data_IF_213161226284
#
_entry.id   IF_213161226284
#
_cell.length_a   1.000
_cell.length_b   1.000
_cell.length_c   1.000
_cell.angle_alpha   90.00
_cell.angle_beta   90.00
_cell.angle_gamma   90.00
#
_symmetry.space_group_name_H-M   'P 1'
#
loop_
_entity.id
_entity.type
_entity.pdbx_description
1 polymer ?
#
# COMPACT_ATOMS: atom_id res chain seq x y z
N UNK A 1 4.67 27.92 2.48
CA UNK A 1 6.42 28.40 3.43
C UNK A 1 6.51 27.73 4.82
N UNK A 2 7.98 26.89 4.85
CA UNK A 2 7.94 26.29 6.41
C UNK A 2 9.37 27.13 6.53
N UNK A 3 9.52 27.84 7.50
CA UNK A 3 10.66 28.56 8.12
C UNK A 3 10.52 27.99 9.68
N UNK A 4 12.37 28.66 10.22
CA UNK A 4 12.43 28.32 11.91
C UNK A 4 11.34 28.64 12.84
N UNK A 5 10.46 29.45 12.11
CA UNK A 5 9.45 30.62 13.01
C UNK A 5 8.19 29.74 12.93
N UNK A 6 7.82 29.12 12.36
CA UNK A 6 6.20 28.17 11.49
C UNK A 6 6.25 28.02 10.09
N UNK A 7 5.20 27.75 10.09
CA UNK A 7 4.61 27.48 8.63
C UNK A 7 3.89 28.83 7.95
N UNK A 8 3.78 28.95 6.87
CA UNK A 8 2.84 30.15 6.32
C UNK A 8 2.37 29.29 5.00
N UNK A 9 1.01 29.53 4.81
CA UNK A 9 0.02 29.18 4.43
C UNK A 9 0.07 29.88 3.30
N UNK A 10 -0.13 30.09 1.20
CA UNK A 10 -0.48 31.09 0.56
C UNK A 10 -1.46 30.74 0.02
N UNK A 11 -2.53 31.50 -0.01
CA UNK A 11 -3.87 30.84 -1.17
C UNK A 11 -5.05 30.06 -0.64
N UNK A 12 -4.96 29.97 0.66
CA UNK A 12 -5.84 28.82 1.11
C UNK A 12 -6.00 28.70 2.64
N UNK A 13 -7.08 28.11 3.17
CA UNK A 13 -7.23 27.63 4.54
C UNK A 13 -6.85 26.77 4.88
N UNK A 14 -5.45 26.51 5.61
CA UNK A 14 -5.09 25.54 6.26
C UNK A 14 -5.58 24.27 7.22
N UNK A 15 -5.75 22.85 6.68
CA UNK A 15 -6.46 22.63 7.11
C UNK A 15 -5.23 21.37 8.43
N UNK A 16 -5.66 21.68 9.35
CA UNK A 16 -4.43 21.24 10.62
C UNK A 16 -5.38 19.79 10.99
N UNK A 17 -4.23 18.77 10.90
CA UNK A 17 -4.67 17.48 11.03
C UNK A 17 -3.94 17.33 12.58
N UNK A 18 -4.48 17.06 13.72
CA UNK A 18 -3.71 16.44 14.77
C UNK A 18 -2.84 14.38 14.32
N UNK A 19 -1.84 14.38 15.08
CA UNK A 19 -1.26 12.81 14.35
C UNK A 19 -1.77 12.26 15.80
N UNK A 20 -1.69 11.01 15.88
CA UNK A 20 -2.28 10.09 16.82
C UNK A 20 -0.67 9.66 17.19
N UNK A 21 -0.92 8.93 18.45
CA UNK A 21 0.45 8.42 19.26
C UNK A 21 0.92 7.68 18.83
N UNK A 22 0.82 6.24 17.80
CA UNK A 22 1.27 5.63 17.13
C UNK A 22 2.37 6.37 15.94
N UNK A 23 2.02 7.67 15.62
CA UNK A 23 3.17 8.15 14.70
C UNK A 23 3.84 9.30 15.11
N UNK A 24 3.84 9.50 16.93
CA UNK A 24 4.91 10.08 17.64
C UNK A 24 6.03 9.07 18.27
N UNK A 25 5.51 7.63 17.94
CA UNK A 25 6.93 7.02 18.70
C UNK A 25 7.68 6.32 17.71
N UNK A 26 8.43 7.17 16.84
CA UNK A 26 9.75 7.01 16.10
C UNK A 26 11.00 6.88 17.05
N UNK A 27 10.99 6.75 18.46
CA UNK A 27 12.30 6.59 19.06
C UNK A 27 12.69 5.29 18.99
N UNK A 28 13.89 4.63 19.17
CA UNK A 28 14.78 3.43 19.06
C UNK A 28 14.31 2.47 20.50
N UNK A 29 13.18 3.36 20.95
CA UNK A 29 13.11 2.65 21.89
C UNK A 29 13.95 1.55 23.11
N UNK A 30 14.81 1.83 23.47
CA UNK A 30 16.18 1.50 23.75
C UNK A 30 17.16 0.88 23.57
N UNK A 31 16.71 1.00 21.83
CA UNK A 31 17.55 -0.21 20.92
C UNK A 31 18.94 0.76 20.54
N UNK A 32 19.91 0.01 19.98
CA UNK A 32 21.44 0.80 19.70
C UNK A 32 21.10 1.47 18.21
N UNK A 33 20.37 0.87 17.46
CA UNK A 33 20.14 1.07 16.04
C UNK A 33 18.03 0.70 15.41
N UNK A 34 17.56 1.83 14.69
CA UNK A 34 16.44 1.76 14.53
C UNK A 34 16.29 0.62 13.81
N UNK A 35 17.07 -0.13 12.53
CA UNK A 35 16.74 -1.41 12.05
C UNK A 35 16.92 -2.46 13.01
N UNK A 36 17.61 -2.57 14.43
CA UNK A 36 17.24 -3.87 15.17
C UNK A 36 16.54 -3.99 16.19
N UNK A 37 15.44 -2.68 16.36
CA UNK A 37 14.11 -2.31 16.74
C UNK A 37 13.20 -3.13 15.79
N UNK A 38 13.51 -2.65 14.14
CA UNK A 38 12.24 -3.02 13.16
C UNK A 38 12.61 -4.43 13.12
N UNK A 39 13.57 -4.90 13.40
CA UNK A 39 13.80 -6.34 13.15
C UNK A 39 12.89 -7.56 14.17
N UNK A 40 13.23 -6.71 15.25
CA UNK A 40 12.53 -7.34 16.45
C UNK A 40 11.22 -7.20 16.82
N UNK A 41 10.48 -6.30 16.10
CA UNK A 41 9.12 -5.02 16.36
C UNK A 41 8.71 -6.00 14.90
N UNK A 42 9.37 -6.67 14.24
CA UNK A 42 8.31 -7.86 12.89
C UNK A 42 7.35 -8.76 13.03
N UNK A 43 7.82 -9.52 13.92
CA UNK A 43 6.46 -10.06 14.48
C UNK A 43 5.63 -10.37 15.23
N UNK A 44 5.41 -9.05 15.67
CA UNK A 44 3.99 -8.34 16.12
C UNK A 44 3.76 -7.42 15.31
N UNK A 45 4.38 -6.53 14.27
CA UNK A 45 3.64 -5.79 13.35
C UNK A 45 2.80 -7.03 12.34
N UNK A 46 3.55 -8.00 11.79
CA UNK A 46 2.96 -9.43 11.70
C UNK A 46 1.67 -9.91 12.23
N UNK A 47 1.48 -9.61 13.17
CA UNK A 47 0.59 -10.23 14.06
C UNK A 47 -0.71 -8.60 13.95
N UNK A 48 0.07 -7.71 14.64
CA UNK A 48 -1.33 -6.73 13.80
C UNK A 48 -2.19 -6.55 12.92
N UNK A 49 -0.98 -6.77 11.90
CA UNK A 49 -1.81 -6.81 10.75
C UNK A 49 -2.69 -7.91 10.19
N UNK A 50 -2.44 -9.38 10.49
CA UNK A 50 -3.27 -10.25 10.65
C UNK A 50 -4.33 -9.80 11.51
N UNK A 51 -4.11 -9.67 12.54
CA UNK A 51 -5.74 -9.34 13.09
C UNK A 51 -6.46 -8.08 12.49
N UNK A 52 -6.25 -7.08 11.98
CA UNK A 52 -7.04 -6.42 10.84
C UNK A 52 -8.07 -7.33 10.19
N UNK A 53 -7.89 -8.16 9.38
CA UNK A 53 -7.87 -8.73 8.42
C UNK A 53 -8.72 -10.46 8.63
N UNK A 54 -8.28 -10.69 9.95
CA UNK A 54 -8.79 -12.38 10.05
C UNK A 54 -9.57 -12.11 11.40
N UNK A 55 -10.55 -12.76 11.44
CA UNK A 55 -11.83 -13.34 12.40
C UNK A 55 -11.10 -13.70 13.15
N UNK A 56 -11.74 -14.24 14.33
CA UNK A 56 -11.92 -15.10 15.23
C UNK A 56 -11.69 -16.69 14.74
N UNK A 57 -12.27 -17.06 14.27
CA UNK A 57 -13.02 -18.10 13.20
C UNK A 57 -11.95 -18.30 12.04
N UNK A 58 -11.10 -17.35 11.81
CA UNK A 58 -9.96 -17.57 11.06
C UNK A 58 -10.29 -17.37 9.55
N UNK A 59 -11.74 -16.88 9.45
CA UNK A 59 -11.78 -16.39 8.37
C UNK A 59 -11.08 -14.97 8.02
N UNK A 60 -10.98 -14.42 6.92
CA UNK A 60 -10.90 -12.68 6.26
C UNK A 60 -11.96 -12.55 5.71
N UNK A 61 -11.63 -11.44 6.53
CA UNK A 61 -13.11 -9.80 6.17
C UNK A 61 -11.63 -8.85 5.72
N UNK A 62 -12.94 -8.25 4.99
CA UNK A 62 -12.01 -7.04 3.76
C UNK A 62 -13.11 -5.95 3.92
N UNK A 63 -14.54 -6.41 4.67
CA UNK A 63 -15.25 -5.60 4.41
C UNK A 63 -15.26 -3.93 4.81
N UNK A 64 -14.49 -4.20 5.78
CA UNK A 64 -14.35 -2.25 5.73
C UNK A 64 -13.88 -1.44 4.79
N UNK A 65 -13.53 -1.73 3.49
CA UNK A 65 -13.15 -1.08 3.08
C UNK A 65 -13.54 -1.49 1.26
N UNK A 66 -14.26 -2.31 1.17
CA UNK A 66 -14.86 -2.51 -0.29
C UNK A 66 -13.77 -3.16 -1.73
N UNK A 67 -13.11 -3.58 -0.53
CA UNK A 67 -11.32 -4.64 -1.40
C UNK A 67 -12.31 -6.06 -1.81
N UNK A 68 -13.03 -6.46 -1.26
CA UNK A 68 -13.92 -7.40 -1.32
C UNK A 68 -14.39 -8.33 -2.71
N UNK A 69 -15.34 -6.94 -3.16
CA UNK A 69 -15.82 -7.02 -4.19
C UNK A 69 -14.80 -6.58 -5.53
N UNK A 70 -13.77 -5.73 -5.24
CA UNK A 70 -12.71 -5.94 -6.90
C UNK A 70 -11.44 -7.42 -6.57
N UNK A 71 -12.08 -7.77 -5.46
CA UNK A 71 -10.61 -9.20 -5.26
C UNK A 71 -11.35 -10.39 -6.43
N UNK A 72 -12.75 -10.24 -5.92
CA UNK A 72 -13.89 -11.71 -6.24
C UNK A 72 -14.04 -10.93 -7.83
N UNK A 73 -13.76 -10.31 -8.00
CA UNK A 73 -14.48 -9.67 -9.69
C UNK A 73 -12.68 -10.04 -10.22
N UNK A 74 -11.78 -10.04 -9.60
CA UNK A 74 -10.71 -9.45 -10.77
C UNK A 74 -10.38 -11.08 -10.77
N UNK A 75 -9.96 -11.00 -12.80
CA UNK A 75 -9.28 -12.54 -12.92
C UNK A 75 -8.01 -12.44 -13.80
N UNK A 76 -7.52 -11.24 -13.43
CA UNK A 76 -5.77 -10.95 -13.29
C UNK A 76 -5.57 -10.18 -12.29
N UNK A 77 -4.37 -10.41 -11.71
CA UNK A 77 -4.04 -9.25 -10.76
C UNK A 77 -2.32 -8.61 -11.33
N UNK A 78 -2.44 -7.69 -11.28
CA UNK A 78 -0.96 -6.80 -11.41
C UNK A 78 -0.62 -6.01 -10.29
N UNK A 79 0.38 -7.37 -10.03
CA UNK A 79 1.34 -6.31 -8.64
C UNK A 79 2.61 -5.45 -8.92
N UNK A 80 2.53 -4.25 -8.53
CA UNK A 80 3.00 -2.94 -8.61
C UNK A 80 4.05 -2.05 -7.60
N UNK A 81 5.45 -2.27 -7.42
CA UNK A 81 6.16 -1.87 -6.18
C UNK A 81 7.57 -1.78 -6.74
N UNK A 82 8.07 -1.07 -5.97
CA UNK A 82 9.67 -1.00 -5.99
C UNK A 82 10.21 -1.66 -5.12
N UNK A 83 11.73 -2.01 -4.84
CA UNK A 83 12.46 -2.13 -3.85
C UNK A 83 12.43 -3.76 -3.32
N UNK A 84 12.12 -3.96 -1.67
CA UNK A 84 11.84 -4.93 -1.13
C UNK A 84 10.41 -4.90 -1.26
N UNK A 85 9.33 -4.10 -1.40
CA UNK A 85 8.00 -4.46 -1.72
C UNK A 85 7.33 -5.36 -3.12
N UNK A 86 8.80 -4.87 -4.27
CA UNK A 86 7.99 -5.73 -5.26
C UNK A 86 8.69 -7.27 -4.76
N UNK A 87 9.55 -7.41 -4.43
CA UNK A 87 9.78 -9.42 -3.99
C UNK A 87 8.95 -9.41 -2.74
N UNK A 88 7.96 -8.66 -2.15
CA UNK A 88 6.86 -9.12 -1.40
C UNK A 88 5.44 -9.72 -3.03
N UNK A 89 6.00 -8.37 -3.50
CA UNK A 89 5.11 -8.56 -5.04
C UNK A 89 4.83 -9.93 -5.85
N UNK A 90 5.89 -10.01 -5.94
CA UNK A 90 6.71 -11.63 -6.68
C UNK A 90 6.14 -13.03 -5.65
N UNK A 91 5.98 -12.80 -4.82
CA UNK A 91 5.17 -13.70 -3.76
C UNK A 91 4.04 -13.31 -3.48
N UNK A 92 3.33 -12.50 -4.31
CA UNK A 92 2.10 -12.43 -3.77
C UNK A 92 1.32 -12.78 -5.01
N UNK A 93 1.92 -12.35 -6.63
CA UNK A 93 1.66 -13.00 -7.38
C UNK A 93 1.82 -14.43 -7.77
N UNK A 94 2.71 -15.31 -6.76
CA UNK A 94 2.91 -16.97 -6.85
C UNK A 94 1.77 -16.86 -6.27
N UNK A 95 1.18 -16.78 -5.08
CA UNK A 95 -0.40 -17.04 -4.18
C UNK A 95 -1.46 -16.80 -4.78
N UNK A 96 -1.28 -16.36 -5.63
CA UNK A 96 -2.69 -15.95 -6.78
C UNK A 96 -2.89 -16.70 -7.46
N UNK A 97 -2.05 -17.19 -8.42
CA UNK A 97 -1.65 -18.43 -9.42
C UNK A 97 -1.85 -19.53 -8.74
N UNK A 98 -1.31 -19.68 -7.37
CA UNK A 98 -0.92 -21.29 -7.26
C UNK A 98 -2.41 -21.44 -6.20
N UNK A 99 -2.70 -20.61 -5.42
CA UNK A 99 -4.10 -20.89 -4.40
C UNK A 99 -5.17 -20.25 -4.96
N UNK A 100 -5.54 -18.91 -5.67
CA UNK A 100 -6.28 -18.56 -6.25
C UNK A 100 -7.00 -19.13 -7.78
N UNK A 101 -5.84 -19.53 -8.17
CA UNK A 101 -6.04 -19.83 -9.42
C UNK A 101 -6.51 -18.45 -10.69
N UNK A 102 -5.42 -17.46 -9.79
CA UNK A 102 -6.20 -16.38 -10.91
C UNK A 102 -4.53 -16.13 -11.36
N UNK A 103 -4.59 -15.36 -12.92
CA UNK A 103 -3.82 -15.07 -13.39
C UNK A 103 -3.44 -13.88 -12.39
N UNK A 104 -1.83 -14.06 -12.42
CA UNK A 104 -1.09 -12.57 -11.45
C UNK A 104 0.61 -12.69 -11.95
N UNK A 105 1.24 -11.02 -12.19
CA UNK A 105 2.15 -10.75 -12.13
C UNK A 105 2.81 -9.73 -11.18
N UNK A 106 4.05 -10.04 -11.20
CA UNK A 106 4.66 -8.57 -10.41
C UNK A 106 5.52 -7.78 -10.97
N UNK A 107 5.55 -6.50 -11.27
CA UNK A 107 6.47 -5.53 -12.03
C UNK A 107 7.05 -4.42 -11.00
N UNK A 108 8.11 -3.88 -11.46
CA UNK A 108 8.77 -3.16 -10.70
C UNK A 108 7.90 -1.48 -11.53
N UNK A 109 7.99 -1.02 -10.51
CA UNK A 109 7.05 0.10 -10.77
C UNK A 109 7.28 1.67 -11.83
N UNK A 110 9.21 1.40 -11.77
CA UNK A 110 9.93 2.17 -12.83
C UNK A 110 9.15 2.05 -14.33
N UNK A 111 9.52 0.77 -14.33
CA UNK A 111 9.61 -0.03 -15.54
C UNK A 111 8.04 0.09 -16.27
N UNK A 112 7.09 -0.28 -15.09
CA UNK A 112 5.45 -0.69 -15.59
C UNK A 112 4.95 0.31 -16.53
N UNK A 113 5.06 1.31 -16.59
CA UNK A 113 4.93 2.50 -17.87
C UNK A 113 5.26 2.42 -18.89
N UNK A 114 6.56 2.35 -19.07
CA UNK A 114 7.74 2.29 -20.09
C UNK A 114 7.15 0.53 -21.08
N UNK A 115 6.64 -0.47 -20.26
CA UNK A 115 6.89 -1.82 -20.31
C UNK A 115 5.52 -1.90 -21.49
N UNK A 116 4.52 -1.20 -21.46
CA UNK A 116 3.74 -1.35 -22.24
C UNK A 116 2.40 -2.07 -21.95
N UNK A 117 2.51 -2.61 -20.51
CA UNK A 117 1.39 -3.27 -20.39
C UNK A 117 -0.34 -3.25 -20.20
N UNK A 118 -0.64 -3.90 -21.11
CA UNK A 118 -2.38 -3.65 -21.09
C UNK A 118 -2.65 -3.92 -19.97
N UNK A 119 -3.74 -3.05 -19.61
CA UNK A 119 -4.30 -3.82 -18.31
C UNK A 119 -5.92 -3.59 -18.91
N UNK A 120 -6.69 -4.85 -18.71
CA UNK A 120 -7.93 -4.91 -19.19
C UNK A 120 -8.79 -4.70 -18.16
N UNK A 121 -10.03 -5.03 -18.16
CA UNK A 121 -11.64 -4.46 -17.52
C UNK A 121 -11.20 -5.49 -16.20
N UNK A 122 -10.94 -6.88 -16.43
CA UNK A 122 -11.17 -7.17 -14.84
C UNK A 122 -9.85 -7.49 -14.79
N UNK A 123 -8.70 -6.91 -14.85
CA UNK A 123 -7.51 -6.95 -13.81
C UNK A 123 -7.45 -5.62 -12.97
N UNK A 124 -7.31 -5.81 -11.72
CA UNK A 124 -6.97 -5.30 -10.59
C UNK A 124 -5.47 -4.99 -10.53
N UNK A 125 -4.97 -3.85 -10.30
CA UNK A 125 -3.82 -3.86 -10.29
C UNK A 125 -3.47 -3.19 -8.64
N UNK A 126 -2.56 -3.98 -7.62
CA UNK A 126 -2.20 -3.92 -6.75
C UNK A 126 -0.91 -2.65 -6.42
N UNK A 127 -0.63 -2.10 -6.07
CA UNK A 127 0.36 -0.91 -5.48
C UNK A 127 0.89 -1.41 -4.14
N UNK A 128 2.11 -1.91 -3.74
CA UNK A 128 2.17 -1.88 -2.48
C UNK A 128 3.59 -0.72 -2.24
N UNK A 129 3.40 -0.10 -1.39
CA UNK A 129 4.22 0.60 -0.85
C UNK A 129 4.24 1.02 1.13
N UNK A 130 4.88 0.74 1.51
CA UNK A 130 5.10 1.13 2.80
C UNK A 130 5.07 2.38 3.58
N UNK A 131 5.84 3.87 2.48
CA UNK A 131 5.28 4.92 2.33
C UNK A 131 4.22 5.22 1.90
N UNK A 132 3.71 4.84 0.77
CA UNK A 132 2.30 5.06 -0.15
C UNK A 132 2.76 6.85 -0.75
N UNK A 133 4.31 7.03 -1.15
CA UNK A 133 4.71 8.09 -1.20
C UNK A 133 5.89 8.04 -2.25
N UNK A 134 6.09 6.79 -2.70
CA UNK A 134 7.40 6.30 -3.57
C UNK A 134 6.81 7.08 -5.27
N UNK A 135 7.40 7.94 -5.98
CA UNK A 135 7.43 8.66 -7.12
C UNK A 135 6.87 7.67 -8.11
N UNK A 136 7.75 6.63 -8.36
CA UNK A 136 7.47 5.80 -9.72
C UNK A 136 6.09 4.62 -9.37
N UNK A 137 5.58 4.41 -8.00
CA UNK A 137 4.59 3.56 -7.62
C UNK A 137 3.30 4.76 -8.02
N UNK A 138 3.55 5.77 -7.70
CA UNK A 138 2.33 7.00 -7.64
C UNK A 138 2.21 7.49 -9.47
N UNK A 139 3.46 7.14 -9.89
CA UNK A 139 3.13 7.69 -11.50
C UNK A 139 2.16 6.04 -12.27
N UNK A 140 2.98 5.25 -11.86
CA UNK A 140 2.40 3.70 -12.11
C UNK A 140 0.93 3.72 -11.81
N UNK A 141 -0.27 4.49 -10.48
CA UNK A 141 -1.05 4.32 -10.02
C UNK A 141 -1.94 5.51 -11.11
N UNK A 142 -1.36 7.20 -11.37
CA UNK A 142 -1.76 7.53 -11.67
C UNK A 142 -2.43 6.99 -13.72
N UNK A 143 -1.35 6.27 -13.99
CA UNK A 143 -1.58 5.98 -15.78
C UNK A 143 -2.40 5.00 -15.88
N UNK A 144 -2.64 4.14 -14.52
CA UNK A 144 -4.11 2.93 -14.39
C UNK A 144 -5.37 3.52 -14.20
N UNK A 145 -4.96 4.56 -13.19
CA UNK A 145 -6.44 5.37 -13.06
C UNK A 145 -6.95 6.43 -14.09
N UNK A 146 -5.78 7.04 -15.05
CA UNK A 146 -6.28 7.64 -15.92
C UNK A 146 -6.48 6.64 -16.87
N UNK A 147 -7.02 5.20 -17.16
CA UNK A 147 -7.60 4.50 -17.76
C UNK A 147 -8.74 3.83 -17.18
N UNK A 148 -9.27 4.42 -16.37
CA UNK A 148 -10.93 4.31 -15.55
C UNK A 148 -10.65 2.46 -14.94
N UNK A 149 -9.61 2.26 -14.91
CA UNK A 149 -8.99 0.71 -14.21
C UNK A 149 -8.85 0.13 -12.68
N UNK A 150 -9.40 -0.18 -12.18
CA UNK A 150 -9.40 -0.63 -10.70
C UNK A 150 -8.13 -0.80 -10.19
N UNK A 151 -7.54 -0.22 -9.01
CA UNK A 151 -6.85 -0.31 -8.22
C UNK A 151 -6.79 -0.42 -6.72
N UNK A 152 -6.13 -1.26 -6.10
CA UNK A 152 -5.66 -1.48 -4.67
C UNK A 152 -4.43 -1.05 -4.34
N UNK A 153 -4.39 -0.35 -3.41
CA UNK A 153 -2.92 0.11 -2.51
C UNK A 153 -3.01 -0.82 -1.33
N UNK A 154 -1.70 -1.66 -1.04
CA UNK A 154 -0.94 -1.86 0.29
C UNK A 154 -0.45 -0.99 0.76
N UNK A 155 -0.59 0.02 1.94
CA UNK A 155 0.26 0.72 2.58
C UNK A 155 -0.13 0.65 3.84
N UNK A 156 0.84 1.46 4.37
CA UNK A 156 1.60 1.31 6.31
C UNK A 156 1.15 2.59 6.49
N UNK A 157 1.60 3.79 6.03
CA UNK A 157 1.62 5.16 6.59
C UNK A 157 -0.19 5.73 5.91
N UNK A 158 -0.82 6.29 7.29
CA UNK A 158 -1.68 7.02 6.82
C UNK A 158 -1.64 8.47 6.25
N UNK A 159 -2.93 9.35 5.46
CA UNK A 159 -2.87 10.21 4.86
C UNK A 159 -1.63 10.67 3.70
N UNK A 160 -1.27 9.56 3.14
CA UNK A 160 -0.83 9.50 1.73
C UNK A 160 -0.98 10.08 0.69
N UNK A 161 -0.03 9.85 -0.51
CA UNK A 161 -0.63 10.53 -2.08
C UNK A 161 -2.19 9.53 -2.57
N UNK A 162 -1.11 8.02 -2.11
CA UNK A 162 -1.21 6.81 -2.63
C UNK A 162 -2.74 6.63 -1.92
N UNK A 163 -2.87 6.95 -0.67
CA UNK A 163 -4.37 6.38 0.16
C UNK A 163 -5.27 7.22 -0.81
N UNK A 164 -5.10 8.43 -1.07
CA UNK A 164 -5.92 9.49 -1.89
C UNK A 164 -6.08 8.86 -2.93
N UNK A 165 -5.23 8.60 -3.92
CA UNK A 165 -5.35 8.55 -4.97
C UNK A 165 -6.07 7.04 -5.49
N UNK A 166 -5.83 6.24 -4.71
CA UNK A 166 -6.04 4.51 -4.98
C UNK A 166 -7.78 4.32 -5.12
N UNK A 167 -8.12 3.56 -5.69
CA UNK A 167 -9.65 3.08 -5.49
C UNK A 167 -10.36 2.40 -4.52
N UNK A 168 -9.35 1.24 -3.70
CA UNK A 168 -9.70 0.58 -2.16
C UNK A 168 -7.70 0.61 -1.93
N UNK A 169 -7.72 0.51 -0.45
CA UNK A 169 -6.55 0.51 0.45
C UNK A 169 -6.30 -0.46 1.50
N UNK A 170 -5.96 -1.22 1.28
CA UNK A 170 -5.31 -2.30 2.78
C UNK A 170 -4.36 -2.10 3.28
N UNK A 171 -4.22 -1.32 4.64
CA UNK A 171 -3.32 -0.89 5.31
C UNK A 171 -2.44 -2.29 6.57
N UNK A 172 -1.48 -2.10 6.47
CA UNK A 172 -0.16 -2.80 7.09
C UNK A 172 -0.30 -2.12 8.15
N UNK A 173 0.14 -2.42 9.40
CA UNK A 173 0.43 -2.00 11.01
C UNK A 173 1.50 -2.30 11.33
N UNK A 174 2.56 -1.55 10.61
CA UNK A 174 3.70 -1.38 11.11
C UNK A 174 4.63 -0.45 12.03
#
# INVERSE_FOLDING_TARGET
>A
ELSREGVQFFGGEAKKRTLGETERNAGRAGHEHYMLKEILEEPEAFRRTVRCYVTADGDVDFSCDGVEDALLAARRVNVVACGTAMHAGMVAAHYFRRLAGVEAESYIASEFCDAGVRVDEDCLTVFVSQSGETADTLAALRAIRAQGRETLAVINRRGTVMERECGHVLRTSC
#
